data_IF_859964161019
#
_entry.id   IF_859964161019
#
_cell.length_a   1.000
_cell.length_b   1.000
_cell.length_c   1.000
_cell.angle_alpha   90.00
_cell.angle_beta   90.00
_cell.angle_gamma   90.00
#
_symmetry.space_group_name_H-M   'P 1'
#
loop_
_entity.id
_entity.type
_entity.pdbx_description
1 polymer ?
#
# COMPACT_ATOMS: atom_id res chain seq x y z
N UNK A 1 25.36 -6.36 -3.11
CA UNK A 1 24.19 -5.85 -3.82
C UNK A 1 22.98 -5.15 -2.33
N UNK A 2 22.82 -4.10 -1.43
CA UNK A 2 23.52 -3.20 -1.52
C UNK A 2 24.09 -3.33 0.60
N UNK A 3 24.86 -3.04 1.00
CA UNK A 3 25.10 -2.81 2.61
C UNK A 3 23.99 -2.10 3.58
N UNK A 4 24.30 -0.81 2.59
CA UNK A 4 23.90 0.35 3.29
C UNK A 4 22.27 0.39 3.30
N UNK A 5 21.16 -0.57 2.29
CA UNK A 5 19.81 -0.25 2.41
C UNK A 5 19.68 -1.77 3.03
N UNK A 6 20.25 -2.28 3.97
CA UNK A 6 20.30 -3.28 4.96
C UNK A 6 20.36 -2.64 6.05
N UNK A 7 21.82 -1.87 6.08
CA UNK A 7 21.40 -1.22 7.34
C UNK A 7 20.47 -0.30 7.70
N UNK A 8 19.64 0.75 6.66
CA UNK A 8 18.76 1.11 6.57
C UNK A 8 17.46 0.57 7.29
N UNK A 9 17.39 -0.45 6.71
CA UNK A 9 16.00 -1.58 7.32
C UNK A 9 16.23 -2.27 8.23
N UNK A 10 17.52 -2.27 9.05
CA UNK A 10 17.87 -2.70 10.37
C UNK A 10 17.44 -1.69 10.98
N UNK A 11 18.25 -0.18 11.02
CA UNK A 11 17.51 0.43 11.39
C UNK A 11 16.43 1.26 11.93
N UNK A 12 15.23 0.97 11.03
CA UNK A 12 13.84 1.43 10.86
C UNK A 12 13.01 -0.34 11.63
N UNK A 13 13.88 -1.12 11.74
CA UNK A 13 13.40 -2.35 12.29
C UNK A 13 13.61 -2.50 13.92
N UNK A 14 14.23 -1.59 14.59
CA UNK A 14 15.43 -1.43 15.43
C UNK A 14 13.89 -0.21 16.22
N UNK A 15 13.96 0.73 15.62
CA UNK A 15 13.15 1.37 15.99
C UNK A 15 11.55 1.13 15.78
N UNK A 16 10.85 -0.14 15.25
CA UNK A 16 10.09 -0.27 15.04
C UNK A 16 9.45 -1.67 16.30
N UNK A 17 11.13 -2.30 16.68
CA UNK A 17 10.92 -3.15 17.47
C UNK A 17 10.77 -2.89 18.86
N UNK A 18 11.41 -1.49 18.80
CA UNK A 18 11.06 -0.04 20.19
C UNK A 18 9.83 -0.18 20.74
N UNK A 19 8.52 -0.10 19.69
CA UNK A 19 7.45 0.06 19.84
C UNK A 19 6.93 -1.59 20.13
N UNK A 20 7.32 -2.46 19.61
CA UNK A 20 6.43 -3.64 19.49
C UNK A 20 6.10 -4.27 21.34
N UNK A 21 7.18 -3.75 22.12
CA UNK A 21 6.31 -4.28 23.70
C UNK A 21 4.97 -3.45 24.15
N UNK A 22 4.47 -2.52 23.28
CA UNK A 22 3.34 -1.55 23.36
C UNK A 22 1.94 -3.08 22.66
N UNK A 23 2.59 -3.24 21.92
CA UNK A 23 1.62 -4.13 20.77
C UNK A 23 1.22 -5.59 20.87
N UNK A 24 2.80 -6.21 21.60
CA UNK A 24 3.34 -7.57 21.69
C UNK A 24 1.90 -8.44 22.41
N UNK A 25 1.28 -7.87 23.40
CA UNK A 25 -0.43 -8.76 23.50
C UNK A 25 -1.30 -8.91 22.09
N UNK A 26 -1.26 -7.95 21.11
CA UNK A 26 -2.09 -8.29 20.24
C UNK A 26 -1.71 -8.98 18.66
N UNK A 27 -0.12 -8.84 18.69
CA UNK A 27 0.45 -9.68 17.61
C UNK A 27 1.31 -10.13 17.54
N UNK A 28 1.61 -11.07 17.12
CA UNK A 28 3.01 -11.52 16.87
C UNK A 28 3.96 -10.57 15.99
N UNK A 29 5.69 -11.29 16.17
CA UNK A 29 6.00 -10.21 15.65
C UNK A 29 6.47 -9.83 14.12
N UNK A 30 5.72 -10.98 13.61
CA UNK A 30 5.78 -10.80 12.23
C UNK A 30 4.27 -10.29 11.47
N UNK A 31 3.42 -10.40 11.89
CA UNK A 31 2.39 -9.39 12.01
C UNK A 31 2.33 -7.90 12.11
N UNK A 32 3.32 -7.87 13.21
CA UNK A 32 3.00 -6.55 13.27
C UNK A 32 4.20 -5.54 11.99
N UNK A 33 5.25 -6.19 12.02
CA UNK A 33 6.41 -6.18 10.85
C UNK A 33 5.69 -5.86 9.92
N UNK A 34 5.13 -6.95 9.58
CA UNK A 34 4.04 -6.72 8.05
C UNK A 34 3.19 -5.34 8.36
N UNK A 35 2.44 -5.11 9.21
CA UNK A 35 1.14 -3.81 9.32
C UNK A 35 2.47 -2.74 9.80
N UNK A 36 3.53 -2.31 10.29
CA UNK A 36 4.18 -1.16 10.09
C UNK A 36 4.80 -0.86 8.96
N UNK A 37 5.61 -1.63 8.05
CA UNK A 37 5.93 -1.75 7.24
C UNK A 37 4.88 -1.38 5.77
N UNK A 38 3.56 -1.71 6.17
CA UNK A 38 2.11 -1.66 4.73
C UNK A 38 1.90 -0.07 4.87
N UNK A 39 1.86 0.25 6.78
CA UNK A 39 1.30 1.22 7.07
C UNK A 39 2.14 2.58 6.87
N UNK A 40 3.71 2.28 6.56
CA UNK A 40 4.56 3.48 6.46
C UNK A 40 4.17 3.45 5.25
N UNK A 41 4.34 2.62 3.84
CA UNK A 41 4.13 2.66 2.73
C UNK A 41 2.81 3.39 2.40
N UNK A 42 1.84 2.90 3.05
CA UNK A 42 0.59 3.84 2.81
C UNK A 42 0.39 5.23 3.08
N UNK A 43 1.46 5.75 4.15
CA UNK A 43 1.66 6.32 4.71
C UNK A 43 2.54 7.58 3.51
N UNK A 44 3.39 7.08 3.30
CA UNK A 44 4.68 7.68 2.29
C UNK A 44 3.45 7.75 0.76
N UNK A 45 2.57 6.87 0.64
CA UNK A 45 1.46 7.18 -0.26
C UNK A 45 0.56 8.68 -0.30
N UNK A 46 0.08 8.64 0.98
CA UNK A 46 -0.87 9.60 1.20
C UNK A 46 0.07 10.72 1.12
N UNK A 47 1.31 11.11 1.69
CA UNK A 47 2.57 12.28 1.92
C UNK A 47 2.28 12.85 0.09
N UNK A 48 3.00 11.63 -0.61
CA UNK A 48 3.52 12.15 -2.02
C UNK A 48 2.14 12.27 -2.56
N UNK A 49 0.73 11.79 -2.88
CA UNK A 49 -0.33 12.23 -2.94
C UNK A 49 -0.56 13.62 -2.49
N UNK A 50 -0.63 14.15 -1.51
CA UNK A 50 -0.74 15.39 -0.81
C UNK A 50 0.63 16.22 -1.48
N UNK A 51 1.42 16.55 -1.43
CA UNK A 51 2.57 17.08 -2.06
C UNK A 51 2.19 17.53 -4.12
N UNK A 52 1.56 15.94 -4.38
CA UNK A 52 1.71 16.00 -6.03
C UNK A 52 0.29 17.09 -6.09
N UNK A 53 -0.86 17.16 -5.58
CA UNK A 53 -1.88 17.43 -5.44
C UNK A 53 -1.75 18.61 -5.16
N UNK A 54 -1.22 19.11 -4.11
CA UNK A 54 -0.85 20.50 -3.59
C UNK A 54 -0.06 21.23 -4.68
N UNK A 55 1.02 20.85 -4.72
CA UNK A 55 2.25 21.69 -5.06
C UNK A 55 1.91 21.47 -6.85
N UNK A 56 2.15 20.29 -7.40
CA UNK A 56 2.39 19.61 -8.90
C UNK A 56 1.29 20.03 -9.63
N UNK A 57 -0.24 19.81 -9.61
CA UNK A 57 -1.35 20.15 -10.04
C UNK A 57 -2.40 20.97 -9.55
N UNK A 58 -1.86 21.82 -8.36
CA UNK A 58 -2.66 23.28 -8.04
C UNK A 58 -4.46 23.48 -8.38
N UNK A 59 -4.55 22.34 -7.78
CA UNK A 59 -6.43 22.11 -8.30
C UNK A 59 -6.52 22.11 -9.63
N UNK A 60 -5.90 21.82 -10.65
CA UNK A 60 -6.29 22.48 -12.26
C UNK A 60 -6.67 20.99 -12.93
N UNK A 61 -7.44 21.48 -13.64
CA UNK A 61 -7.66 20.02 -14.51
C UNK A 61 -6.32 20.18 -15.76
N UNK A 62 -5.72 19.06 -15.55
CA UNK A 62 -4.91 18.79 -17.08
C UNK A 62 -5.21 18.56 -18.34
N UNK A 63 -5.83 18.88 -19.20
CA UNK A 63 -6.43 18.13 -20.70
C UNK A 63 -5.16 18.07 -21.14
N UNK A 64 -4.81 17.06 -20.84
CA UNK A 64 -3.75 16.04 -22.25
C UNK A 64 -4.55 15.72 -23.23
N UNK A 65 -4.06 16.05 -23.96
CA UNK A 65 -4.54 15.89 -25.82
C UNK A 65 -5.43 14.90 -25.93
N UNK A 66 -5.24 13.81 -25.29
CA UNK A 66 -6.09 12.42 -25.38
C UNK A 66 -6.79 12.30 -24.39
N UNK A 67 -6.59 12.72 -23.36
CA UNK A 67 -7.91 12.44 -21.90
C UNK A 67 -7.31 13.79 -20.46
N UNK A 68 -8.48 14.33 -20.20
CA UNK A 68 -8.94 15.15 -19.10
C UNK A 68 -8.68 14.38 -17.82
N UNK A 69 -7.12 14.29 -17.05
CA UNK A 69 -7.06 13.57 -16.47
C UNK A 69 -7.20 14.90 -14.93
N UNK A 70 -8.47 14.34 -13.85
CA UNK A 70 -8.29 15.21 -12.86
C UNK A 70 -7.70 15.36 -12.18
N UNK A 71 -6.96 16.22 -11.16
CA UNK A 71 -5.96 16.75 -10.57
C UNK A 71 -5.61 15.13 -9.90
N UNK A 72 -6.82 14.77 -8.66
CA UNK A 72 -6.80 14.15 -8.16
C UNK A 72 -6.22 12.38 -8.74
N UNK A 73 -6.94 11.95 -9.75
CA UNK A 73 -6.37 10.80 -10.28
C UNK A 73 -5.11 10.05 -10.97
N UNK A 74 -4.71 11.57 -11.62
CA UNK A 74 -3.30 12.21 -11.88
C UNK A 74 -2.18 11.62 -10.96
N UNK A 75 -2.29 12.71 -9.63
CA UNK A 75 -1.75 12.61 -8.02
C UNK A 75 -1.52 10.89 -7.79
N UNK A 76 -2.61 10.38 -7.80
CA UNK A 76 -3.08 8.91 -7.74
C UNK A 76 -2.01 8.33 -8.19
N UNK A 77 -1.35 7.95 -9.89
CA UNK A 77 -0.98 7.34 -10.44
C UNK A 77 0.34 7.65 -10.31
N UNK A 78 1.09 8.78 -9.96
CA UNK A 78 2.39 9.45 -9.67
C UNK A 78 2.72 8.94 -8.05
N UNK A 79 1.57 9.45 -7.00
CA UNK A 79 2.17 8.51 -6.13
C UNK A 79 2.16 6.87 -5.90
N UNK A 80 1.11 5.91 -6.26
CA UNK A 80 1.61 4.38 -7.01
C UNK A 80 3.15 4.48 -7.94
N UNK A 81 3.79 5.13 -8.45
CA UNK A 81 4.54 5.18 -9.14
C UNK A 81 6.12 5.32 -8.20
N UNK A 82 5.68 6.53 -7.23
CA UNK A 82 7.16 6.80 -6.36
C UNK A 82 7.18 5.33 -5.37
N UNK A 83 5.93 5.68 -4.59
CA UNK A 83 5.66 4.33 -3.38
C UNK A 83 5.94 2.75 -4.12
N UNK A 84 5.50 2.84 -5.00
CA UNK A 84 5.59 1.02 -5.30
C UNK A 84 7.16 0.00 -5.80
N UNK A 85 8.25 0.83 -6.01
CA UNK A 85 9.45 0.62 -5.62
C UNK A 85 9.76 0.72 -3.92
N UNK A 86 9.17 1.72 -3.68
CA UNK A 86 9.37 1.71 -1.84
C UNK A 86 9.13 0.60 -1.07
N UNK A 87 7.74 0.39 -1.49
CA UNK A 87 6.98 -0.33 -0.90
C UNK A 87 6.94 -2.07 -1.44
N UNK A 88 7.68 -2.24 -2.78
CA UNK A 88 8.49 -3.59 -2.91
C UNK A 88 10.21 -4.39 -2.27
N UNK A 89 10.49 -2.67 -2.27
CA UNK A 89 11.89 -3.23 -1.34
C UNK A 89 11.37 -3.61 0.01
N UNK A 90 10.36 -2.53 1.09
CA UNK A 90 10.59 -2.69 2.20
C UNK A 90 9.74 -4.37 2.41
N UNK A 91 8.80 -4.43 1.61
CA UNK A 91 8.12 -6.11 1.61
C UNK A 91 9.75 -7.04 1.19
N UNK A 92 10.37 -6.84 0.69
CA UNK A 92 11.62 -8.03 0.09
C UNK A 92 12.32 -7.78 1.25
N UNK A 93 13.33 -6.57 1.87
CA UNK A 93 14.15 -6.86 3.04
C UNK A 93 13.74 -6.86 4.77
N UNK A 94 12.48 -6.10 4.48
CA UNK A 94 11.77 -6.14 5.93
C UNK A 94 11.28 -7.30 6.17
N UNK A 95 10.25 -7.45 5.72
CA UNK A 95 9.03 -8.78 6.02
C UNK A 95 9.72 -10.03 5.44
N UNK A 96 10.16 -10.11 4.14
CA UNK A 96 10.33 -11.10 3.97
C UNK A 96 11.65 -11.57 3.85
N UNK A 97 12.87 -11.48 4.43
CA UNK A 97 14.15 -11.84 4.78
C UNK A 97 14.52 -13.06 4.31
N UNK A 98 13.38 -13.98 5.03
CA UNK A 98 13.82 -15.71 5.11
C UNK A 98 13.19 -16.19 3.99
N UNK A 99 12.48 -15.74 3.17
CA UNK A 99 11.76 -16.36 1.67
C UNK A 99 12.61 -17.00 0.85
N UNK A 100 12.94 -18.34 0.81
CA UNK A 100 13.30 -18.97 -0.64
C UNK A 100 12.83 -19.05 -1.96
N UNK A 101 11.76 -17.66 -1.64
CA UNK A 101 11.20 -18.21 -3.42
C UNK A 101 12.11 -16.42 -4.04
N UNK A 102 11.87 -17.23 -5.72
CA UNK A 102 12.51 -16.02 -6.83
C UNK A 102 11.84 -14.73 -6.29
N UNK A 103 12.79 -13.72 -5.97
CA UNK A 103 11.96 -12.35 -6.25
C UNK A 103 11.12 -11.75 -7.20
N UNK A 104 11.23 -12.19 -8.38
CA UNK A 104 10.37 -11.82 -9.83
C UNK A 104 9.31 -12.39 -9.46
N UNK A 105 8.68 -13.77 -8.55
CA UNK A 105 7.34 -14.41 -8.56
C UNK A 105 6.81 -13.58 -7.02
N UNK A 106 7.69 -13.23 -6.39
CA UNK A 106 7.28 -12.15 -5.15
C UNK A 106 6.87 -11.01 -5.81
N UNK A 107 7.42 -10.23 -6.42
CA UNK A 107 7.22 -9.20 -7.33
C UNK A 107 6.05 -9.40 -7.74
N UNK A 108 5.66 -9.89 -8.62
CA UNK A 108 4.57 -10.18 -9.96
C UNK A 108 3.67 -10.13 -8.76
N UNK A 109 3.28 -10.94 -7.42
CA UNK A 109 1.92 -11.25 -6.77
C UNK A 109 2.25 -10.10 -5.94
N UNK A 110 2.93 -9.35 -5.63
CA UNK A 110 2.71 -7.82 -4.89
C UNK A 110 2.43 -6.76 -5.97
N UNK A 111 2.99 -6.71 -7.38
CA UNK A 111 2.65 -5.46 -8.31
C UNK A 111 1.33 -5.88 -8.55
N UNK A 112 0.76 -7.48 -8.55
CA UNK A 112 -0.85 -7.34 -8.92
C UNK A 112 -1.89 -7.10 -7.95
N UNK A 113 -1.65 -7.67 -6.26
CA UNK A 113 -2.11 -6.95 -5.36
C UNK A 113 -1.99 -5.38 -5.80
N UNK A 114 -1.12 -4.94 -5.46
CA UNK A 114 -0.86 -3.32 -5.76
C UNK A 114 -1.65 -2.44 -6.99
N UNK A 115 -1.62 -2.85 -7.80
CA UNK A 115 -2.70 -2.86 -9.21
C UNK A 115 -3.81 -3.23 -8.91
N UNK A 116 -4.73 -3.69 -8.16
CA UNK A 116 -5.90 -4.52 -7.55
C UNK A 116 -6.37 -3.08 -6.93
N UNK A 117 -5.21 -2.71 -5.40
CA UNK A 117 -5.33 -1.63 -4.93
C UNK A 117 -5.72 -0.51 -5.36
N UNK A 118 -4.68 -0.57 -6.63
CA UNK A 118 -4.62 1.36 -7.20
C UNK A 118 -5.91 1.30 -8.15
N UNK A 119 -6.66 0.38 -8.63
CA UNK A 119 -7.81 -0.04 -9.66
C UNK A 119 -9.27 0.37 -8.40
N UNK A 120 -8.99 -0.02 -7.11
CA UNK A 120 -10.20 0.03 -6.67
C UNK A 120 -10.31 1.45 -5.68
N UNK A 121 -9.30 1.86 -5.31
CA UNK A 121 -9.04 3.08 -4.69
C UNK A 121 -9.06 4.48 -6.05
N UNK A 122 -8.87 3.99 -7.29
CA UNK A 122 -9.47 5.03 -8.78
C UNK A 122 -10.69 5.20 -8.35
N UNK A 123 -11.25 4.09 -8.58
CA UNK A 123 -13.04 3.67 -8.16
C UNK A 123 -13.59 4.48 -7.31
N UNK A 124 -13.37 3.82 -6.22
CA UNK A 124 -13.67 4.86 -5.01
C UNK A 124 -13.84 5.91 -5.23
N UNK A 125 -12.72 6.69 -5.66
CA UNK A 125 -12.47 8.09 -5.56
C UNK A 125 -12.98 8.56 -6.45
N UNK A 126 -13.30 8.61 -7.57
CA UNK A 126 -13.98 8.89 -8.88
C UNK A 126 -15.28 8.81 -8.32
N UNK A 127 -16.37 7.67 -7.66
CA UNK A 127 -17.34 8.33 -7.03
C UNK A 127 -17.33 9.08 -6.17
N UNK A 128 -16.63 9.46 -4.83
CA UNK A 128 -17.04 10.32 -3.74
C UNK A 128 -16.56 11.32 -4.53
N UNK A 129 -15.85 11.87 -5.50
CA UNK A 129 -15.72 13.19 -6.08
C UNK A 129 -16.29 12.92 -7.02
N UNK A 130 -16.56 12.81 -7.64
CA UNK A 130 -17.70 13.41 -9.30
C UNK A 130 -18.99 12.94 -8.79
N UNK A 131 -18.97 12.07 -7.84
CA UNK A 131 -20.49 12.17 -7.52
C UNK A 131 -20.99 12.48 -6.08
N UNK A 132 -20.58 12.36 -5.23
CA UNK A 132 -20.72 13.34 -3.62
C UNK A 132 -19.88 14.79 -3.81
N UNK A 133 -19.37 15.25 -4.70
CA UNK A 133 -18.34 16.47 -4.61
C UNK A 133 -17.52 16.89 -3.66
N UNK A 134 -16.98 15.76 -2.47
CA UNK A 134 -16.16 16.08 -1.82
C UNK A 134 -14.81 16.29 -1.93
N UNK A 135 -14.19 16.45 -1.26
CA UNK A 135 -12.45 17.48 -1.20
C UNK A 135 -11.94 16.26 -1.65
N UNK A 136 -10.82 16.55 -3.07
CA UNK A 136 -10.58 15.55 -3.20
C UNK A 136 -9.27 14.47 -1.97
N UNK A 137 -8.89 15.56 -0.97
CA UNK A 137 -7.99 15.19 0.17
C UNK A 137 -8.68 14.30 1.15
N UNK A 138 -9.70 15.28 1.84
CA UNK A 138 -10.44 14.21 2.31
C UNK A 138 -11.44 12.55 1.72
N UNK A 139 -11.50 12.99 0.61
CA UNK A 139 -11.69 11.44 -0.05
C UNK A 139 -11.14 10.42 -0.53
N UNK A 140 -9.44 11.16 -0.51
CA UNK A 140 -8.24 10.39 -0.93
C UNK A 140 -8.07 9.19 0.75
N UNK A 141 -8.19 10.44 1.86
CA UNK A 141 -7.95 9.55 3.26
C UNK A 141 -9.13 8.32 3.64
N UNK A 142 -10.50 8.73 3.17
CA UNK A 142 -11.42 7.56 3.26
C UNK A 142 -11.11 6.74 2.20
N UNK A 143 -10.93 6.78 0.94
CA UNK A 143 -10.95 5.98 0.48
C UNK A 143 -9.91 4.91 0.23
N UNK A 144 -8.48 5.51 0.89
CA UNK A 144 -7.72 4.60 1.23
C UNK A 144 -8.31 3.98 2.76
N UNK A 145 -8.89 3.78 3.71
CA UNK A 145 -9.41 3.43 4.66
C UNK A 145 -10.56 2.30 4.16
N UNK A 146 -10.84 2.75 3.16
CA UNK A 146 -12.06 1.51 2.71
C UNK A 146 -11.44 0.52 1.72
N UNK A 147 -10.42 0.88 0.69
CA UNK A 147 -10.09 -0.15 -0.12
C UNK A 147 -9.24 -1.03 1.40
N UNK A 148 -8.38 -0.72 2.06
CA UNK A 148 -7.40 -1.32 3.03
C UNK A 148 -8.46 -2.25 3.75
N UNK A 149 -9.72 -1.84 4.45
CA UNK A 149 -10.78 -2.63 4.94
C UNK A 149 -11.45 -4.13 4.04
N UNK A 150 -11.72 -3.30 2.71
CA UNK A 150 -12.71 -4.41 1.35
C UNK A 150 -10.97 -5.39 0.70
N UNK A 151 -10.19 -4.94 1.18
CA UNK A 151 -8.80 -5.53 0.73
C UNK A 151 -8.58 -6.84 0.99
N UNK A 152 -8.81 -6.75 3.08
CA UNK A 152 -8.61 -7.10 3.72
C UNK A 152 -9.93 -8.53 4.20
N UNK A 153 -11.00 -7.68 3.76
CA UNK A 153 -12.66 -8.94 3.69
C UNK A 153 -12.11 -9.36 2.54
N UNK A 154 -11.64 -9.07 1.50
CA UNK A 154 -11.84 -10.21 0.28
C UNK A 154 -10.57 -10.76 0.02
N UNK A 155 -9.32 -10.87 1.00
CA UNK A 155 -8.06 -11.84 1.28
C UNK A 155 -8.91 -12.71 2.22
N UNK A 156 -9.49 -12.15 3.44
CA UNK A 156 -10.44 -13.02 4.57
C UNK A 156 -11.25 -13.90 3.80
N UNK A 157 -11.86 -13.44 2.90
CA UNK A 157 -12.87 -14.28 2.08
C UNK A 157 -12.44 -15.46 1.01
N UNK A 158 -11.67 -14.74 0.56
CA UNK A 158 -11.28 -15.61 -1.16
C UNK A 158 -9.82 -16.31 -0.61
N UNK A 159 -8.77 -16.00 0.41
CA UNK A 159 -7.87 -16.88 0.61
C UNK A 159 -7.50 -17.56 2.45
N UNK A 160 -8.70 -17.29 2.76
CA UNK A 160 -9.29 -18.16 3.97
C UNK A 160 -10.24 -19.31 3.78
N UNK A 161 -10.85 -19.77 2.20
CA UNK A 161 -11.22 -21.56 2.40
C UNK A 161 -10.29 -22.08 3.16
N UNK A 162 -9.86 -22.04 4.44
CA UNK A 162 -9.36 -23.38 5.27
C UNK A 162 -9.57 -24.65 4.17
N UNK A 163 -8.36 -24.92 3.54
CA UNK A 163 -8.77 -26.40 3.12
C UNK A 163 -8.29 -27.39 4.26
N UNK A 164 -9.42 -27.76 4.96
CA UNK A 164 -9.48 -28.75 5.68
C UNK A 164 -8.68 -29.73 4.91
N UNK A 165 -7.23 -30.38 5.67
CA UNK A 165 -6.38 -31.16 5.01
C UNK A 165 -7.22 -32.46 5.77
N UNK A 166 -7.71 -33.10 4.48
CA UNK A 166 -8.12 -34.76 5.22
C UNK A 166 -7.15 -35.46 5.97
N UNK A 167 -7.82 -35.49 7.47
CA UNK A 167 -7.26 -36.75 7.83
C UNK A 167 -7.56 -37.86 7.05
N UNK A 168 -6.66 -38.27 6.44
CA UNK A 168 -6.12 -39.64 6.08
C UNK A 168 -5.01 -40.42 6.98
N UNK A 169 -5.86 -41.70 7.60
CA UNK A 169 -4.71 -42.46 8.63
C UNK A 169 -5.09 -41.77 10.36
#
# INVERSE_FOLDING_TARGET
MNHLLEKVAIGVCRIVDLFYPLFQRFLSLQPFRYLVTGGANTFLGLLVYFLCYQYLFKETVFDLWFYAFKAHSASLFVSFLFTFPVGFFFARYVVFDNSSLKARMQLFRYLMTCLFNLFLNYLLLKILVEILSWHALTAQIITVILVIAFSYVAQRNFSFKVKENQTNC
#
